data_IF_031751237137
#
_entry.id   IF_031751237137
#
_cell.length_a   1.000
_cell.length_b   1.000
_cell.length_c   1.000
_cell.angle_alpha   90.00
_cell.angle_beta   90.00
_cell.angle_gamma   90.00
#
_symmetry.space_group_name_H-M   'P 1'
#
loop_
_entity.id
_entity.type
_entity.pdbx_description
1 polymer ?
#
# COMPACT_ATOMS: atom_id res chain seq x y z
N UNK A 1 -6.71 11.08 4.73
CA UNK A 1 -5.44 12.16 4.46
C UNK A 1 -4.33 11.36 3.39
N UNK A 2 -4.13 12.22 2.43
CA UNK A 2 -3.18 12.15 1.33
C UNK A 2 -1.27 11.36 1.57
N UNK A 3 -1.48 10.36 1.07
CA UNK A 3 0.43 9.93 1.12
C UNK A 3 0.67 9.97 -0.17
N UNK A 4 1.77 10.83 -0.07
CA UNK A 4 2.70 11.14 -1.12
C UNK A 4 3.67 9.97 -1.31
N UNK A 5 3.92 9.64 -2.59
CA UNK A 5 5.10 8.83 -3.13
C UNK A 5 6.50 8.68 -1.81
N UNK A 6 6.78 7.30 -1.59
CA UNK A 6 7.77 6.74 -0.72
C UNK A 6 7.37 7.50 0.42
N UNK A 7 6.56 7.69 0.73
CA UNK A 7 5.72 8.06 2.29
C UNK A 7 5.17 6.98 3.04
N UNK A 8 5.31 7.14 4.09
CA UNK A 8 4.39 6.18 5.17
C UNK A 8 3.64 7.21 6.21
N UNK A 9 2.45 6.72 6.39
CA UNK A 9 0.95 7.22 7.30
C UNK A 9 0.65 6.21 7.45
N UNK A 10 0.11 6.22 8.97
CA UNK A 10 -0.40 5.98 10.41
C UNK A 10 -1.32 7.04 11.24
N UNK A 11 -2.62 6.32 10.98
CA UNK A 11 -3.67 7.16 11.55
C UNK A 11 -4.32 5.95 12.72
N UNK A 12 -4.74 6.71 13.81
CA UNK A 12 -5.94 6.11 14.51
C UNK A 12 -6.83 6.85 14.53
N UNK A 13 -8.03 6.43 13.46
CA UNK A 13 -9.41 7.18 12.90
C UNK A 13 -10.26 7.50 13.96
N UNK A 14 -10.42 7.25 15.46
CA UNK A 14 -10.91 7.81 16.48
C UNK A 14 -10.60 8.78 16.90
N UNK A 15 -8.95 9.40 16.84
CA UNK A 15 -7.98 10.22 17.57
C UNK A 15 -7.44 11.31 16.65
N UNK A 16 -7.68 10.75 15.45
CA UNK A 16 -6.56 12.09 14.53
C UNK A 16 -7.02 12.86 13.34
N UNK A 17 -8.37 12.90 13.65
CA UNK A 17 -9.30 13.75 12.96
C UNK A 17 -9.71 12.87 11.71
N UNK A 18 -9.01 12.06 11.10
CA UNK A 18 -9.15 11.24 9.60
C UNK A 18 -9.69 10.24 9.56
N UNK A 19 -10.75 9.69 8.70
CA UNK A 19 -11.01 8.62 8.79
C UNK A 19 -10.73 6.89 7.64
N UNK A 20 -9.48 7.95 7.03
CA UNK A 20 -9.32 7.48 5.15
C UNK A 20 -7.90 8.08 4.94
N UNK A 21 -6.95 6.93 4.60
CA UNK A 21 -5.71 7.60 3.82
C UNK A 21 -5.84 7.00 2.56
N UNK A 22 -5.50 7.71 1.58
CA UNK A 22 -5.32 7.66 0.16
C UNK A 22 -4.19 8.05 -0.60
N UNK A 23 -3.65 7.64 -1.75
CA UNK A 23 -2.63 7.78 -2.31
C UNK A 23 -3.02 7.59 -4.07
N UNK A 24 -2.52 8.47 -4.44
CA UNK A 24 -2.76 8.49 -6.28
C UNK A 24 -1.81 8.16 -6.95
N UNK A 25 -1.61 8.00 -8.40
CA UNK A 25 -0.81 7.70 -9.43
C UNK A 25 -0.12 6.36 -8.80
N UNK A 26 -0.78 5.65 -8.35
CA UNK A 26 0.03 4.32 -8.49
C UNK A 26 0.44 3.70 -10.04
N UNK A 27 0.96 3.40 -10.35
CA UNK A 27 1.30 2.92 -11.76
C UNK A 27 2.28 1.65 -11.51
N UNK A 28 3.85 1.69 -11.80
CA UNK A 28 4.63 0.48 -11.16
C UNK A 28 5.14 0.34 -10.09
N UNK A 29 4.36 1.56 -9.16
CA UNK A 29 4.39 1.55 -7.81
C UNK A 29 3.59 0.17 -7.02
N UNK A 30 3.72 0.87 -6.07
CA UNK A 30 2.81 -0.68 -4.81
C UNK A 30 2.35 0.27 -3.95
N UNK A 31 1.06 0.65 -3.60
CA UNK A 31 0.09 1.09 -2.36
C UNK A 31 -0.03 -0.27 -1.28
N UNK A 32 0.99 0.00 -0.16
CA UNK A 32 0.95 -1.25 0.81
C UNK A 32 0.22 -0.74 1.71
N UNK A 33 -1.24 -1.12 2.07
CA UNK A 33 -2.19 -0.99 3.34
C UNK A 33 -2.43 -1.53 4.16
N UNK A 34 -2.20 -1.37 5.30
CA UNK A 34 -2.35 -2.22 6.75
C UNK A 34 -3.42 -1.63 7.86
N UNK A 35 -4.10 -2.25 8.45
CA UNK A 35 -5.17 -2.39 8.99
C UNK A 35 -5.24 -2.81 10.16
N UNK A 36 -5.39 -2.32 11.66
CA UNK A 36 -5.36 -3.44 13.03
C UNK A 36 -6.31 -2.60 13.63
N UNK A 37 -6.68 -3.30 15.18
CA UNK A 37 -7.46 -2.44 15.98
C UNK A 37 -5.98 -2.51 17.41
N UNK A 38 -6.46 -1.44 17.56
CA UNK A 38 -5.55 -1.09 18.85
C UNK A 38 -6.33 -1.72 19.99
N UNK A 39 -6.13 -2.28 21.38
CA UNK A 39 -6.66 -2.83 22.53
C UNK A 39 -7.92 -1.53 23.07
N UNK A 40 -8.20 -0.82 22.78
CA UNK A 40 -9.28 -0.10 22.80
C UNK A 40 -10.37 0.00 21.68
N UNK A 41 -10.36 -1.18 21.19
CA UNK A 41 -10.93 -1.36 19.47
C UNK A 41 -10.73 -0.49 18.58
N UNK A 42 -10.43 1.03 18.68
CA UNK A 42 -10.21 2.12 17.64
C UNK A 42 -9.58 1.17 16.19
N UNK A 43 -10.04 1.25 15.11
CA UNK A 43 -9.06 1.55 13.92
C UNK A 43 -8.18 2.27 13.75
N UNK A 44 -6.71 1.15 13.49
CA UNK A 44 -5.70 2.16 13.05
C UNK A 44 -5.51 1.06 11.87
N UNK A 45 -5.20 2.76 10.98
CA UNK A 45 -4.91 2.78 9.47
C UNK A 45 -3.30 3.16 8.63
N UNK A 46 -2.54 2.12 8.09
CA UNK A 46 -1.47 2.21 7.84
C UNK A 46 -1.65 2.23 6.00
N UNK A 47 -0.81 3.89 5.37
CA UNK A 47 -0.64 3.73 3.94
C UNK A 47 0.46 3.82 3.74
N UNK A 48 1.92 3.02 2.75
CA UNK A 48 2.88 3.68 2.75
C UNK A 48 2.74 3.37 0.82
N UNK A 49 3.27 4.45 -0.01
CA UNK A 49 3.05 4.51 -1.22
C UNK A 49 4.49 4.01 -1.89
N UNK A 50 4.97 3.04 -2.26
CA UNK A 50 6.33 2.46 -2.60
C UNK A 50 6.73 2.51 -3.89
N UNK A 51 7.47 2.89 -3.97
CA UNK A 51 8.40 2.77 -5.35
C UNK A 51 9.03 2.19 -6.03
N UNK A 52 9.55 1.05 -4.72
CA UNK A 52 10.65 0.55 -5.06
C UNK A 52 12.25 0.70 -4.59
N UNK A 53 12.09 1.83 -4.48
CA UNK A 53 13.80 2.41 -4.18
C UNK A 53 14.55 1.95 -3.04
N UNK A 54 13.48 1.77 -1.85
CA UNK A 54 13.63 1.50 -0.18
C UNK A 54 13.41 -0.13 -0.45
N UNK A 55 14.11 -0.80 0.47
CA UNK A 55 14.26 -2.48 0.64
C UNK A 55 12.98 -2.59 0.98
N UNK A 56 12.41 -3.66 0.76
CA UNK A 56 10.51 -3.95 0.97
C UNK A 56 10.38 -4.51 1.92
N UNK A 57 11.51 -4.93 3.14
CA UNK A 57 11.30 -5.63 4.37
C UNK A 57 11.52 -4.08 5.06
N UNK A 58 12.15 -3.13 4.72
CA UNK A 58 12.66 -1.88 5.47
C UNK A 58 11.13 -1.42 5.38
N UNK A 59 10.40 -1.00 4.44
CA UNK A 59 9.07 -0.34 4.41
C UNK A 59 8.25 -1.00 4.44
N UNK A 60 7.89 -2.33 4.84
CA UNK A 60 7.34 -2.88 5.66
C UNK A 60 7.34 -3.10 7.35
N UNK A 61 8.06 -2.76 7.01
CA UNK A 61 8.78 -2.57 9.17
C UNK A 61 8.35 -1.53 9.26
N UNK A 62 8.74 -0.19 8.26
CA UNK A 62 8.37 1.01 8.94
C UNK A 62 6.84 1.24 9.06
N UNK A 63 5.83 0.78 8.10
CA UNK A 63 4.91 0.76 8.30
C UNK A 63 4.13 0.01 9.93
N UNK A 64 4.54 -1.33 9.82
CA UNK A 64 4.33 -2.00 11.00
C UNK A 64 4.76 -1.90 12.41
N UNK A 65 6.27 -0.59 12.36
CA UNK A 65 6.37 -0.08 13.66
C UNK A 65 5.53 1.10 14.03
N UNK A 66 4.80 1.75 12.45
CA UNK A 66 4.23 3.15 13.49
C UNK A 66 2.67 2.32 13.49
N UNK A 67 2.32 0.92 12.93
CA UNK A 67 0.96 0.67 13.44
C UNK A 67 1.08 0.38 14.89
N UNK A 68 1.63 -0.49 15.07
CA UNK A 68 2.30 -0.79 16.84
C UNK A 68 2.23 0.46 17.59
N UNK A 69 3.22 1.65 17.20
CA UNK A 69 2.76 2.76 18.21
C UNK A 69 1.43 3.19 18.44
N UNK A 70 0.71 3.16 17.76
CA UNK A 70 -0.93 3.40 17.82
C UNK A 70 -1.94 2.16 18.51
N UNK A 71 -0.68 1.37 18.54
CA UNK A 71 -1.46 0.05 19.68
C UNK A 71 -2.23 -0.83 18.85
N UNK A 72 -2.03 -1.29 17.52
CA UNK A 72 -2.01 -2.33 16.62
C UNK A 72 -1.11 -3.36 16.85
N UNK A 73 -1.85 -4.68 16.85
CA UNK A 73 -0.94 -5.81 16.89
C UNK A 73 -1.27 -6.93 15.84
N UNK A 74 0.03 -7.47 15.28
CA UNK A 74 -0.01 -7.82 13.70
C UNK A 74 -0.97 -7.76 12.69
N UNK A 75 -0.92 -6.39 12.44
CA UNK A 75 -2.34 -5.37 11.60
C UNK A 75 -1.67 -6.86 10.52
N UNK A 76 -2.90 -6.61 9.44
CA UNK A 76 -2.98 -7.19 8.16
C UNK A 76 -2.46 -6.39 7.20
N UNK A 77 -1.89 -6.86 6.18
CA UNK A 77 -1.35 -5.91 4.95
C UNK A 77 -2.16 -6.26 3.88
N UNK A 78 -2.36 -5.26 2.55
CA UNK A 78 -3.08 -5.89 1.45
C UNK A 78 -2.27 -4.90 0.41
N UNK A 79 -1.80 -5.56 -0.31
CA UNK A 79 -0.92 -4.77 -1.54
C UNK A 79 -2.09 -4.77 -3.04
N UNK A 80 -1.61 -3.11 -3.40
CA UNK A 80 -2.87 -2.45 -4.90
C UNK A 80 -1.59 -1.78 -5.53
N UNK A 81 -1.63 -2.25 -6.79
CA UNK A 81 -0.83 -1.61 -7.71
C UNK A 81 -0.25 -2.40 -8.39
N UNK A 82 0.98 -1.85 -9.30
CA UNK A 82 1.83 -2.64 -9.68
C UNK A 82 1.15 -2.66 -11.34
N UNK A 83 2.53 -2.78 -12.58
CA UNK A 83 1.87 -2.81 -13.70
C UNK A 83 3.05 -4.00 -14.58
N UNK A 84 2.36 -4.33 -15.19
CA UNK A 84 2.81 -5.07 -16.22
C UNK A 84 2.93 -4.61 -17.70
N UNK A 85 4.51 -4.66 -17.71
CA UNK A 85 4.68 -3.78 -18.82
C UNK A 85 6.22 -4.86 -19.75
N UNK A 86 6.60 -4.69 -21.30
CA UNK A 86 7.52 -5.59 -21.50
C UNK A 86 8.55 -4.50 -21.75
N UNK A 87 8.63 -3.71 -20.92
CA UNK A 87 9.66 -2.89 -20.77
C UNK A 87 10.29 -3.13 -18.87
N UNK A 88 11.26 -3.86 -19.08
CA UNK A 88 12.28 -4.09 -17.62
C UNK A 88 12.09 -3.15 -17.00
N UNK A 89 12.25 -1.71 -17.42
CA UNK A 89 12.25 -0.59 -16.54
C UNK A 89 11.19 -0.27 -16.12
N UNK A 90 10.13 -0.51 -16.51
CA UNK A 90 8.63 -0.32 -16.17
C UNK A 90 7.62 -1.29 -15.22
N UNK A 91 8.49 -2.04 -15.26
CA UNK A 91 7.42 -3.70 -14.61
C UNK A 91 7.83 -3.52 -13.06
N UNK A 92 6.56 -3.41 -12.70
CA UNK A 92 6.88 -3.87 -11.03
C UNK A 92 7.01 -5.51 -10.88
N UNK A 93 7.84 -6.33 -11.88
CA UNK A 93 7.97 -7.58 -10.88
C UNK A 93 8.92 -7.61 -10.17
N UNK A 94 9.97 -7.38 -10.00
CA UNK A 94 10.77 -7.21 -8.91
C UNK A 94 10.12 -6.78 -7.27
N UNK A 95 9.68 -6.06 -7.37
CA UNK A 95 8.95 -5.46 -6.19
C UNK A 95 7.91 -6.29 -5.93
N UNK A 96 7.37 -6.86 -6.69
CA UNK A 96 5.83 -7.79 -6.07
C UNK A 96 6.55 -9.05 -5.49
N UNK A 97 7.10 -9.16 -6.33
CA UNK A 97 8.17 -10.75 -5.87
C UNK A 97 9.14 -10.59 -4.71
N UNK A 98 9.20 -9.59 -4.05
CA UNK A 98 10.62 -8.97 -2.61
C UNK A 98 9.26 -8.63 -1.64
N UNK A 99 8.14 -8.22 -2.09
CA UNK A 99 6.85 -8.17 -1.14
C UNK A 99 6.31 -9.04 -0.55
N UNK A 100 6.43 -10.30 -1.91
CA UNK A 100 5.18 -11.33 -1.68
C UNK A 100 6.00 -12.43 -0.96
N UNK A 101 7.72 -12.99 -1.28
CA UNK A 101 8.17 -13.47 -0.48
C UNK A 101 8.30 -13.11 1.11
N UNK A 102 8.04 -12.08 1.69
CA UNK A 102 7.65 -11.39 2.58
C UNK A 102 6.28 -11.48 3.37
N UNK A 103 5.25 -12.35 2.72
CA UNK A 103 3.80 -12.60 3.19
C UNK A 103 3.85 -13.05 4.57
N UNK A 104 3.93 -14.09 5.41
CA UNK A 104 4.28 -14.89 6.25
C UNK A 104 4.73 -14.07 7.20
N UNK A 105 6.10 -12.71 7.47
CA UNK A 105 6.70 -12.30 8.25
C UNK A 105 5.60 -10.89 8.76
N UNK A 106 5.23 -10.25 7.72
CA UNK A 106 3.85 -9.13 7.79
C UNK A 106 2.68 -9.46 7.44
N UNK A 107 2.14 -10.74 7.47
CA UNK A 107 1.05 -10.91 7.82
C UNK A 107 -0.19 -10.30 6.40
N UNK A 108 0.60 -10.27 5.04
CA UNK A 108 0.38 -10.04 3.85
C UNK A 108 -1.23 -10.95 3.92
N UNK A 109 -2.36 -10.61 3.59
CA UNK A 109 -3.24 -11.33 3.52
C UNK A 109 -4.12 -11.12 1.86
N UNK A 110 -3.74 -10.63 1.35
CA UNK A 110 -3.89 -10.13 -0.38
C UNK A 110 -3.41 -9.26 -1.06
N UNK A 111 -3.28 -9.22 -2.53
CA UNK A 111 -2.78 -8.55 -3.05
C UNK A 111 -4.08 -8.10 -4.69
N UNK A 112 -3.86 -7.50 -4.69
CA UNK A 112 -4.80 -6.65 -5.96
C UNK A 112 -3.32 -6.21 -6.98
N UNK A 113 -2.51 -7.37 -7.93
CA UNK A 113 -1.27 -6.64 -8.25
C UNK A 113 -2.11 -6.71 -10.34
N UNK A 114 -1.12 -5.96 -10.43
CA UNK A 114 -1.54 -5.81 -12.24
C UNK A 114 -2.57 -4.52 -12.92
N UNK A 115 -2.95 -3.93 -11.66
CA UNK A 115 -4.40 -3.20 -12.11
C UNK A 115 -4.13 -2.34 -13.10
N UNK A 116 -2.73 -2.22 -13.37
CA UNK A 116 -2.15 -1.31 -14.82
C UNK A 116 -1.28 -1.89 -15.79
N UNK A 117 -2.24 -1.85 -16.73
CA UNK A 117 -1.38 -2.36 -18.15
C UNK A 117 -0.82 -1.27 -19.00
N UNK A 118 0.73 -1.58 -19.15
CA UNK A 118 1.18 -0.63 -20.58
C UNK A 118 1.18 -1.26 -21.56
N UNK A 119 0.49 -0.35 -22.48
CA UNK A 119 0.08 -1.33 -23.71
C UNK A 119 1.07 -0.82 -24.88
N UNK A 120 1.12 -1.11 -26.21
CA UNK A 120 2.16 -0.40 -27.53
C UNK A 120 1.88 1.25 -27.31
N UNK A 121 0.48 1.78 -26.99
CA UNK A 121 0.39 3.15 -27.10
C UNK A 121 0.89 4.35 -25.85
N UNK A 122 1.17 3.79 -25.15
CA UNK A 122 2.07 4.11 -23.65
C UNK A 122 1.55 4.89 -22.63
N UNK A 123 0.37 4.69 -22.70
CA UNK A 123 -0.27 5.59 -21.45
C UNK A 123 -0.07 4.14 -20.27
N UNK A 124 0.78 4.42 -19.36
CA UNK A 124 0.38 3.53 -18.55
C UNK A 124 -0.41 4.04 -17.97
N UNK A 125 -1.58 3.29 -17.45
CA UNK A 125 -3.11 3.03 -16.43
C UNK A 125 -2.27 3.28 -15.05
N UNK A 126 -2.41 4.27 -14.11
CA UNK A 126 -2.56 4.33 -12.77
C UNK A 126 -3.40 4.00 -12.57
N UNK A 127 -3.33 3.31 -11.27
CA UNK A 127 -4.58 3.73 -9.76
C UNK A 127 -4.42 4.95 -8.67
N UNK A 128 -5.78 4.83 -8.70
CA UNK A 128 -5.91 5.80 -7.46
C UNK A 128 -6.35 5.02 -5.84
N UNK A 129 -5.41 4.75 -4.74
CA UNK A 129 -6.10 3.98 -3.82
C UNK A 129 -6.74 4.91 -2.57
N UNK A 130 -7.89 4.83 -2.13
CA UNK A 130 -8.24 4.97 -1.26
C UNK A 130 -8.45 3.62 0.34
N UNK A 131 -7.84 3.74 1.32
CA UNK A 131 -8.35 2.89 2.71
C UNK A 131 -9.01 3.27 3.41
N UNK A 132 -10.01 3.03 3.76
CA UNK A 132 -11.08 3.07 4.87
C UNK A 132 -10.88 2.03 6.40
N UNK A 133 -11.46 2.04 7.50
CA UNK A 133 -11.74 1.04 8.06
C UNK A 133 -12.23 0.02 7.17
N UNK A 134 -13.13 -0.19 6.24
CA UNK A 134 -13.70 -1.30 6.28
C UNK A 134 -13.33 -1.87 4.85
N UNK A 135 -13.15 -0.73 3.98
CA UNK A 135 -12.50 -1.35 2.91
C UNK A 135 -11.36 -0.84 2.40
N UNK A 136 -10.73 -1.34 1.19
CA UNK A 136 -9.60 -0.76 0.16
C UNK A 136 -9.97 -0.68 -1.12
N UNK A 137 -10.48 0.81 -1.57
CA UNK A 137 -10.86 0.97 -2.87
C UNK A 137 -9.72 1.64 -3.91
N UNK A 138 -10.02 0.98 -5.29
CA UNK A 138 -8.86 1.62 -5.85
C UNK A 138 -10.04 1.98 -7.27
N UNK A 139 -9.35 2.94 -7.92
CA UNK A 139 -10.45 3.02 -9.56
C UNK A 139 -9.07 3.69 -10.09
N UNK A 140 -8.87 3.50 -11.26
CA UNK A 140 -7.93 3.83 -12.65
C UNK A 140 -8.76 5.41 -12.26
N UNK A 141 -6.89 6.01 -12.96
CA UNK A 141 -6.31 7.33 -12.81
C UNK A 141 -6.28 7.55 -14.39
N UNK A 142 -7.26 8.01 -15.09
CA UNK A 142 -7.53 8.97 -16.67
C UNK A 142 -6.49 9.91 -17.00
#
# INVERSE_FOLDING_TARGET
MDVDMDECAVINTTLDGFDSLGTLAVASCIAICAKGKNRRGHDILGLSHYSGVADAHEVLSEIREGMQQKGARNPEMFLVGGLISNQEDLSSFEMERDLLALHNPFNITGAKLHVSISDSDGEANAVDVVMTKDKIYYHAAW
#
